data_IF_779905973088
#
_entry.id   IF_779905973088
#
_cell.length_a   1.000
_cell.length_b   1.000
_cell.length_c   1.000
_cell.angle_alpha   90.00
_cell.angle_beta   90.00
_cell.angle_gamma   90.00
#
_symmetry.space_group_name_H-M   'P 1'
#
loop_
_entity.id
_entity.type
_entity.pdbx_description
1 polymer ?
#
# COMPACT_ATOMS: atom_id res chain seq x y z
N UNK A 1 -17.54 2.64 -19.87
CA UNK A 1 -17.05 2.69 -18.22
C UNK A 1 -15.94 3.70 -18.21
N UNK A 2 -15.91 4.53 -17.09
CA UNK A 2 -15.40 5.48 -16.39
C UNK A 2 -14.37 5.43 -15.24
N UNK A 3 -13.25 5.55 -15.14
CA UNK A 3 -12.27 5.84 -14.00
C UNK A 3 -13.23 6.65 -13.29
N UNK A 4 -13.69 6.40 -11.36
CA UNK A 4 -13.71 7.72 -10.82
C UNK A 4 -12.54 7.41 -9.47
N UNK A 5 -11.59 8.66 -9.43
CA UNK A 5 -11.37 8.46 -8.47
C UNK A 5 -11.38 8.63 -7.14
N UNK A 6 -10.58 8.05 -6.05
CA UNK A 6 -11.10 7.93 -4.56
C UNK A 6 -11.02 9.67 -3.92
N UNK A 7 -10.40 10.27 -4.73
CA UNK A 7 -10.23 11.60 -4.15
C UNK A 7 -11.84 12.55 -4.93
N UNK A 8 -12.25 11.56 -5.29
CA UNK A 8 -13.47 13.14 -6.00
C UNK A 8 -14.70 12.24 -4.83
N UNK A 9 -14.90 11.45 -4.77
CA UNK A 9 -15.45 10.75 -3.49
C UNK A 9 -15.60 11.69 -2.31
N UNK A 10 -14.64 11.30 -1.49
CA UNK A 10 -13.73 12.28 -0.60
C UNK A 10 -14.27 13.42 -0.60
N UNK A 11 -13.80 14.16 -1.65
CA UNK A 11 -14.09 15.44 -1.86
C UNK A 11 -15.85 15.68 -1.91
N UNK A 12 -16.11 15.03 -2.15
CA UNK A 12 -17.84 14.90 -2.59
C UNK A 12 -18.84 14.93 -1.21
N UNK A 13 -18.14 14.04 -0.97
CA UNK A 13 -18.61 13.27 0.88
C UNK A 13 -18.48 13.77 2.03
N UNK A 14 -16.97 14.81 2.23
CA UNK A 14 -16.51 15.52 3.16
C UNK A 14 -16.67 16.68 2.67
N UNK A 15 -17.43 17.66 2.38
CA UNK A 15 -17.41 18.81 2.17
C UNK A 15 -17.08 20.00 3.68
N UNK A 16 -16.95 19.66 4.74
CA UNK A 16 -16.89 20.36 5.70
C UNK A 16 -15.62 19.40 6.66
N UNK A 17 -14.77 19.12 5.87
CA UNK A 17 -13.91 18.47 7.36
C UNK A 17 -12.73 19.52 7.81
N UNK A 18 -12.53 19.22 8.77
CA UNK A 18 -11.43 20.59 9.44
C UNK A 18 -10.28 20.61 8.76
N UNK A 19 -9.78 19.49 7.64
CA UNK A 19 -8.69 19.44 7.10
C UNK A 19 -8.39 20.19 5.80
N UNK A 20 -9.12 20.36 5.38
CA UNK A 20 -9.12 21.01 4.03
C UNK A 20 -9.28 20.41 2.69
N UNK A 21 -10.18 19.27 2.97
CA UNK A 21 -10.38 18.30 2.26
C UNK A 21 -9.08 17.69 1.04
N UNK A 22 -8.10 17.58 1.54
CA UNK A 22 -7.18 17.10 0.45
C UNK A 22 -7.17 15.55 0.83
N UNK A 23 -8.20 15.12 2.00
CA UNK A 23 -8.66 13.61 1.93
C UNK A 23 -7.71 12.63 2.69
N UNK A 24 -5.93 12.98 2.41
CA UNK A 24 -5.17 12.18 2.70
C UNK A 24 -5.37 11.60 4.35
N UNK A 25 -5.92 12.06 5.10
CA UNK A 25 -6.12 11.52 6.95
C UNK A 25 -6.74 10.32 7.07
N UNK A 26 -6.80 9.21 7.83
CA UNK A 26 -6.86 8.09 7.44
C UNK A 26 -8.52 7.67 8.08
N UNK A 27 -9.00 9.11 9.07
CA UNK A 27 -10.23 9.39 9.23
C UNK A 27 -11.65 10.17 8.53
N UNK A 28 -10.63 10.27 7.61
CA UNK A 28 -11.20 11.23 6.60
C UNK A 28 -12.05 9.91 5.33
N UNK A 29 -10.62 9.40 4.98
CA UNK A 29 -11.08 8.33 4.24
C UNK A 29 -11.78 7.34 4.43
N UNK A 30 -11.57 6.89 5.78
CA UNK A 30 -12.64 5.61 6.69
C UNK A 30 -13.89 6.23 6.80
N UNK A 31 -14.43 7.19 6.94
CA UNK A 31 -15.96 8.37 6.56
C UNK A 31 -15.91 8.37 5.35
N UNK A 32 -15.52 8.79 4.62
CA UNK A 32 -16.02 8.75 2.97
C UNK A 32 -16.18 7.31 2.52
N UNK A 33 -15.84 6.48 2.86
CA UNK A 33 -15.84 5.13 2.44
C UNK A 33 -17.40 4.46 3.24
N UNK A 34 -17.88 4.80 4.47
CA UNK A 34 -18.97 4.88 4.91
C UNK A 34 -19.99 5.83 4.10
N UNK A 35 -20.08 6.63 3.74
CA UNK A 35 -20.99 7.59 3.69
C UNK A 35 -20.90 7.80 1.84
N UNK A 36 -20.28 6.71 1.32
CA UNK A 36 -20.44 6.69 -0.20
C UNK A 36 -21.58 6.02 -0.19
N UNK A 37 -22.00 5.92 -1.26
CA UNK A 37 -23.63 5.41 -1.95
C UNK A 37 -23.27 3.99 -3.62
N UNK A 38 -21.98 4.15 -4.11
CA UNK A 38 -21.63 3.48 -5.08
C UNK A 38 -21.87 1.99 -4.92
N UNK A 39 -20.67 1.77 -3.88
CA UNK A 39 -20.28 0.52 -3.57
C UNK A 39 -20.38 -0.29 -1.76
N UNK A 40 -20.94 -1.63 -1.63
CA UNK A 40 -21.29 -2.19 -0.31
C UNK A 40 -19.58 -1.19 0.95
N UNK A 41 -19.86 -0.71 1.67
CA UNK A 41 -18.51 0.14 2.32
C UNK A 41 -17.86 -1.01 3.05
N UNK A 42 -18.39 -2.40 3.78
CA UNK A 42 -17.10 -3.46 4.20
C UNK A 42 -16.66 -3.69 2.92
N UNK A 43 -16.87 -3.91 1.78
CA UNK A 43 -15.95 -4.30 0.93
C UNK A 43 -15.29 -3.33 0.47
N UNK A 44 -15.18 -2.14 0.34
CA UNK A 44 -14.40 -1.27 -0.32
C UNK A 44 -13.47 -1.06 0.80
N UNK A 45 -13.70 -1.06 2.53
CA UNK A 45 -12.69 -0.59 3.34
C UNK A 45 -11.80 -2.04 3.88
N UNK A 46 -12.28 -3.09 3.04
CA UNK A 46 -11.63 -5.16 2.51
C UNK A 46 -10.87 -4.51 1.55
N UNK A 47 -11.11 -4.01 0.33
CA UNK A 47 -10.06 -3.42 -0.43
C UNK A 47 -9.24 -2.38 -0.33
N UNK A 48 -9.92 -1.30 0.43
CA UNK A 48 -8.07 -0.02 1.09
C UNK A 48 -7.53 -1.31 1.61
N UNK A 49 -7.43 -1.94 2.69
CA UNK A 49 -6.85 -2.57 3.78
C UNK A 49 -5.85 -3.18 3.31
N UNK A 50 -6.51 -4.54 2.28
CA UNK A 50 -5.77 -5.39 1.62
C UNK A 50 -4.59 -4.69 0.58
N UNK A 51 -4.99 -3.46 -0.46
CA UNK A 51 -4.24 -2.59 -0.64
C UNK A 51 -3.11 -1.65 0.00
N UNK A 52 -3.52 -1.79 1.33
CA UNK A 52 -2.65 -1.11 2.02
C UNK A 52 -1.41 -2.29 2.55
N UNK A 53 -2.02 -3.39 2.99
CA UNK A 53 -0.97 -4.51 3.43
C UNK A 53 -0.23 -4.52 2.45
N UNK A 54 -0.40 -4.55 0.82
CA UNK A 54 0.46 -4.58 -0.14
C UNK A 54 1.64 -3.75 -0.62
N UNK A 55 0.60 -2.37 -0.28
CA UNK A 55 1.78 -1.64 -0.59
C UNK A 55 2.25 -1.09 0.24
N UNK A 56 2.52 -2.01 1.70
CA UNK A 56 3.31 -1.89 2.45
C UNK A 56 4.25 -3.02 2.44
N UNK A 57 4.31 -3.94 1.85
CA UNK A 57 4.92 -5.19 1.25
C UNK A 57 5.79 -5.00 -0.30
N UNK A 58 5.29 -3.74 -0.74
CA UNK A 58 6.07 -3.01 -1.97
C UNK A 58 6.83 -1.84 -1.80
N UNK A 59 6.54 -1.21 -0.36
CA UNK A 59 6.94 -0.35 0.15
C UNK A 59 6.46 1.07 -0.95
N UNK A 60 5.53 1.19 -1.36
CA UNK A 60 4.62 1.93 -2.34
C UNK A 60 4.40 3.53 -1.28
N UNK A 61 5.31 4.52 -1.46
CA UNK A 61 4.82 5.64 -1.27
C UNK A 61 3.68 6.77 -1.40
N UNK A 62 3.18 6.43 -2.32
CA UNK A 62 2.55 7.25 -3.47
C UNK A 62 0.77 6.73 -3.58
N UNK A 63 0.56 5.69 -2.79
CA UNK A 63 -0.72 5.75 -2.42
C UNK A 63 -1.97 6.48 -1.56
N UNK A 64 -1.86 7.49 -2.81
CA UNK A 64 -3.13 8.81 -2.77
C UNK A 64 -4.26 8.53 -2.87
N UNK A 65 -5.32 9.41 -2.63
CA UNK A 65 -6.56 8.94 -2.88
C UNK A 65 -7.10 9.48 -4.44
N UNK A 66 -5.85 9.57 -5.35
CA UNK A 66 -6.17 9.86 -6.39
C UNK A 66 -5.85 8.48 -7.24
N UNK A 67 -5.09 7.17 -6.79
CA UNK A 67 -4.52 5.78 -6.90
C UNK A 67 -4.96 5.17 -6.82
N UNK A 68 -6.71 5.00 -6.21
CA UNK A 68 -7.41 3.99 -6.00
C UNK A 68 -9.09 4.77 -6.36
N UNK A 69 -10.04 4.02 -6.69
CA UNK A 69 -10.93 4.74 -7.45
C UNK A 69 -12.26 3.20 -7.65
N UNK A 70 -13.68 3.88 -8.46
CA UNK A 70 -14.29 2.94 -8.91
C UNK A 70 -14.14 3.00 -10.32
N UNK A 71 -14.67 2.23 -11.41
CA UNK A 71 -15.26 1.67 -12.16
C UNK A 71 -16.89 1.92 -12.15
N UNK A 72 -17.27 3.52 -13.14
CA UNK A 72 -18.75 3.57 -13.53
C UNK A 72 -19.01 3.58 -14.70
N UNK A 73 -19.92 2.82 -15.03
CA UNK A 73 -20.76 2.35 -16.08
C UNK A 73 -21.86 3.43 -16.56
N UNK A 74 -21.60 4.42 -16.95
CA UNK A 74 -22.88 5.11 -17.45
C UNK A 74 -24.11 4.86 -17.70
N UNK A 75 -23.86 3.45 -18.64
CA UNK A 75 -25.26 2.80 -19.46
C UNK A 75 -25.71 2.22 -18.56
N UNK A 76 -25.47 1.30 -17.21
CA UNK A 76 -26.38 0.87 -16.35
C UNK A 76 -26.23 1.63 -14.89
N UNK A 77 -25.70 2.62 -15.02
CA UNK A 77 -25.42 3.48 -13.47
C UNK A 77 -25.00 2.81 -12.35
N UNK A 78 -24.09 1.53 -13.06
CA UNK A 78 -23.34 0.50 -11.94
C UNK A 78 -21.83 1.26 -11.18
N UNK A 79 -21.61 1.21 -10.58
CA UNK A 79 -20.26 0.96 -9.90
C UNK A 79 -19.57 -0.35 -9.03
N UNK A 80 -18.78 -0.47 -9.85
CA UNK A 80 -17.66 -1.55 -9.06
C UNK A 80 -16.26 -0.53 -8.68
N UNK A 81 -15.62 -1.70 -7.77
CA UNK A 81 -14.10 -1.30 -7.10
C UNK A 81 -13.30 -1.11 -8.04
N UNK A 82 -12.51 -0.62 -8.44
CA UNK A 82 -11.63 -0.70 -9.49
C UNK A 82 -10.41 -1.63 -9.09
N UNK A 83 -9.91 -2.03 -10.01
CA UNK A 83 -8.69 -2.46 -9.90
C UNK A 83 -7.27 -2.02 -9.52
N UNK A 84 -6.53 -2.70 -8.39
CA UNK A 84 -5.46 -1.86 -8.25
C UNK A 84 -4.20 -1.42 -9.32
N UNK A 85 -4.45 0.03 -9.22
CA UNK A 85 -3.70 0.41 -10.76
C UNK A 85 -2.60 1.88 -9.93
N UNK A 86 -1.43 2.21 -10.63
CA UNK A 86 -0.79 3.18 -10.42
C UNK A 86 0.30 2.75 -9.16
N UNK A 87 1.43 1.62 -9.32
CA UNK A 87 2.30 1.15 -8.88
C UNK A 87 3.52 1.82 -8.94
N UNK A 88 3.75 2.49 -9.71
CA UNK A 88 4.50 2.99 -10.36
C UNK A 88 6.07 3.82 -8.81
N UNK A 89 5.38 3.71 -7.88
CA UNK A 89 6.05 4.28 -6.32
C UNK A 89 6.20 3.02 -5.67
N UNK A 90 6.33 1.66 -6.32
CA UNK A 90 6.89 0.46 -5.33
C UNK A 90 8.33 0.18 -5.69
N UNK A 91 8.97 -0.35 -4.78
CA UNK A 91 10.24 -1.29 -5.08
C UNK A 91 11.03 0.06 -5.07
N UNK A 92 11.01 1.27 -4.57
CA UNK A 92 12.47 2.30 -4.87
C UNK A 92 12.74 2.51 -6.39
N UNK A 93 11.83 3.23 -7.09
CA UNK A 93 12.21 3.67 -8.48
C UNK A 93 12.71 4.39 -8.81
N UNK A 94 13.19 5.09 -7.62
CA UNK A 94 13.93 6.78 -7.81
C UNK A 94 15.55 6.13 -7.16
N UNK A 95 15.65 4.88 -6.78
CA UNK A 95 17.03 4.40 -6.52
C UNK A 95 18.02 3.69 -7.61
N UNK A 96 19.12 5.06 -7.79
CA UNK A 96 19.91 4.57 -9.06
C UNK A 96 21.05 3.17 -8.71
N UNK A 97 22.08 2.85 -9.53
CA UNK A 97 23.14 2.18 -8.93
C UNK A 97 23.87 1.92 -7.65
N UNK A 98 24.31 3.36 -7.32
CA UNK A 98 24.94 3.53 -6.36
C UNK A 98 24.28 3.67 -4.91
N UNK A 99 23.16 4.16 -5.11
CA UNK A 99 22.06 3.65 -3.77
C UNK A 99 21.92 2.16 -3.59
N UNK A 100 21.50 1.49 -5.00
CA UNK A 100 21.29 0.12 -4.81
C UNK A 100 22.47 -0.74 -4.28
N UNK A 101 23.52 -0.87 -4.59
CA UNK A 101 25.13 -1.05 -4.20
C UNK A 101 24.81 -0.66 -2.67
N UNK A 102 25.05 0.49 -2.35
CA UNK A 102 25.23 0.72 -0.85
C UNK A 102 23.73 0.32 -0.24
N UNK A 103 22.41 0.17 -0.21
CA UNK A 103 21.57 -0.96 0.66
C UNK A 103 21.96 -2.02 0.48
N UNK A 104 22.81 -2.93 -0.29
CA UNK A 104 23.12 -4.62 -0.56
C UNK A 104 23.68 -4.31 0.15
N UNK A 105 24.78 -3.65 0.11
CA UNK A 105 26.23 -3.70 0.56
C UNK A 105 26.14 -3.32 2.38
N UNK A 106 25.42 -2.43 2.99
CA UNK A 106 25.37 -2.01 4.23
C UNK A 106 23.78 -2.01 4.95
N UNK A 107 23.91 -3.04 5.67
CA UNK A 107 22.44 -3.58 6.24
C UNK A 107 21.54 -2.06 7.61
N UNK A 108 22.01 -1.38 7.87
CA UNK A 108 21.66 0.00 8.36
C UNK A 108 20.71 0.79 7.31
N UNK A 109 21.56 0.66 6.12
CA UNK A 109 20.84 1.54 4.56
C UNK A 109 19.79 0.56 4.60
N UNK A 110 19.75 -0.65 4.22
CA UNK A 110 18.37 -1.99 3.88
C UNK A 110 17.52 -2.05 4.90
N UNK A 111 18.20 -1.58 6.45
CA UNK A 111 16.65 -1.10 7.53
C UNK A 111 16.44 -0.09 7.43
N UNK A 112 16.91 0.72 7.20
CA UNK A 112 16.25 2.38 6.60
C UNK A 112 15.09 2.46 5.85
N UNK A 113 15.72 1.34 4.66
CA UNK A 113 14.64 1.37 3.46
C UNK A 113 13.18 0.19 4.36
N UNK A 114 13.44 -0.30 5.02
CA UNK A 114 12.06 -1.24 5.65
C UNK A 114 11.59 -0.67 6.71
N UNK A 115 12.39 -0.13 7.74
CA UNK A 115 11.82 0.68 9.25
C UNK A 115 11.16 2.26 8.85
N UNK A 116 12.03 2.66 8.10
CA UNK A 116 12.28 4.67 8.26
C UNK A 116 10.82 5.25 6.68
N UNK A 117 11.60 4.46 5.96
CA UNK A 117 11.34 5.02 4.50
C UNK A 117 11.18 3.69 3.32
N UNK A 118 9.89 3.55 2.47
CA UNK A 118 8.99 4.66 2.31
C UNK A 118 8.01 4.57 3.48
N UNK A 119 7.47 5.16 3.38
CA UNK A 119 6.25 5.67 4.04
C UNK A 119 4.79 5.72 3.40
N UNK A 120 3.70 5.33 4.10
CA UNK A 120 2.14 5.52 3.34
C UNK A 120 2.14 7.02 2.93
N UNK A 121 1.54 7.21 2.07
CA UNK A 121 0.60 8.58 1.43
C UNK A 121 -0.24 9.11 2.57
N UNK A 122 -1.09 8.04 3.54
CA UNK A 122 -1.57 8.10 4.30
C UNK A 122 -1.73 8.51 5.37
N UNK A 123 -2.24 9.81 6.23
CA UNK A 123 -1.84 10.28 7.10
C UNK A 123 -2.81 9.87 7.57
N UNK A 124 -2.24 9.70 9.55
CA UNK A 124 -2.59 9.35 11.01
C UNK A 124 -2.27 10.87 11.93
N UNK A 125 -3.37 11.44 11.95
CA UNK A 125 -2.86 12.72 13.09
C UNK A 125 -2.26 13.72 12.46
N UNK A 126 -2.44 14.36 11.46
CA UNK A 126 -1.80 15.10 10.41
C UNK A 126 -0.20 14.62 10.09
N UNK A 127 0.12 13.02 10.24
CA UNK A 127 1.52 12.80 10.02
C UNK A 127 1.64 11.29 9.19
N UNK A 128 2.32 11.55 7.85
CA UNK A 128 2.78 10.31 7.29
C UNK A 128 2.63 8.76 8.41
N UNK A 129 1.72 8.03 7.82
CA UNK A 129 1.94 6.65 8.68
C UNK A 129 3.39 6.08 7.92
N UNK A 130 4.12 5.49 8.77
CA UNK A 130 5.08 4.98 8.97
C UNK A 130 4.70 3.02 8.81
N UNK A 131 4.81 1.93 7.88
CA UNK A 131 4.32 0.81 7.77
C UNK A 131 4.52 0.15 8.65
N UNK A 132 5.67 -0.03 8.69
CA UNK A 132 6.22 -1.09 10.44
C UNK A 132 5.24 -0.93 11.44
N UNK A 133 5.56 0.54 11.92
CA UNK A 133 5.15 1.01 13.04
C UNK A 133 3.66 0.99 13.12
N UNK A 134 2.97 1.14 12.30
CA UNK A 134 1.35 0.95 12.05
C UNK A 134 0.95 -0.21 11.98
N UNK A 135 1.61 -1.11 11.40
CA UNK A 135 1.18 -3.00 11.39
C UNK A 135 1.51 -3.10 12.77
N UNK A 136 2.67 -3.17 13.59
CA UNK A 136 3.30 -3.46 14.54
C UNK A 136 2.44 -3.04 15.72
N UNK A 137 1.94 -2.06 15.77
CA UNK A 137 0.83 -1.43 16.73
C UNK A 137 -0.83 -2.05 16.87
N UNK A 138 -0.89 -2.92 15.76
CA UNK A 138 -2.44 -3.33 16.02
C UNK A 138 -3.45 -2.53 15.90
N UNK A 139 -3.43 -1.30 16.05
CA UNK A 139 -4.56 -0.38 16.13
C UNK A 139 -5.88 -0.09 15.71
N UNK A 140 -5.77 -0.71 14.20
CA UNK A 140 -6.23 -1.07 13.22
C UNK A 140 -6.92 -2.09 13.12
N UNK A 141 -8.23 -2.34 13.60
CA UNK A 141 -8.58 -4.05 13.10
C UNK A 141 -9.15 -4.51 11.94
N UNK A 142 -9.23 -3.65 10.97
CA UNK A 142 -9.47 -3.51 9.70
C UNK A 142 -8.10 -4.06 8.98
N UNK A 143 -7.53 -3.36 9.42
CA UNK A 143 -6.01 -3.41 9.07
C UNK A 143 -5.33 -5.26 9.05
N UNK A 144 -5.35 -5.51 10.35
CA UNK A 144 -5.12 -6.60 11.09
C UNK A 144 -6.03 -7.67 10.58
N UNK A 145 -7.36 -7.90 9.70
CA UNK A 145 -7.64 -8.39 9.14
C UNK A 145 -7.39 -8.63 8.07
N UNK A 146 -6.75 -7.75 7.39
CA UNK A 146 -6.27 -7.46 6.09
C UNK A 146 -5.01 -8.44 6.15
N UNK A 147 -4.04 -8.31 6.81
CA UNK A 147 -2.65 -8.72 7.06
C UNK A 147 -3.37 -10.52 7.25
N UNK A 148 -3.97 -10.84 8.16
CA UNK A 148 -4.47 -12.14 7.94
C UNK A 148 -5.05 -12.25 6.91
N UNK A 149 -5.68 -12.01 5.79
CA UNK A 149 -6.20 -12.73 4.44
C UNK A 149 -5.19 -12.23 3.57
N UNK A 150 -3.90 -11.53 3.75
CA UNK A 150 -2.87 -11.13 2.22
C UNK A 150 -1.82 -12.06 2.63
N UNK A 151 -1.27 -12.04 3.96
CA UNK A 151 0.08 -12.68 3.69
C UNK A 151 0.38 -13.80 3.76
N UNK A 152 -0.61 -14.97 4.24
CA UNK A 152 -0.70 -16.37 3.98
C UNK A 152 -1.19 -16.28 2.34
N UNK A 153 -1.43 -15.80 1.41
CA UNK A 153 -1.60 -15.79 -0.20
C UNK A 153 -0.13 -15.61 -1.04
N UNK A 154 0.67 -14.61 -0.30
CA UNK A 154 2.09 -14.47 -0.45
C UNK A 154 2.78 -15.93 -0.18
N UNK A 155 3.24 -16.30 -2.31
CA UNK A 155 4.36 -16.83 -2.10
C UNK A 155 5.23 -16.45 -2.49
N UNK A 156 6.62 -16.14 -1.45
CA UNK A 156 7.95 -15.83 -2.18
C UNK A 156 8.82 -16.42 -3.00
N UNK A 157 8.76 -17.79 -3.06
CA UNK A 157 9.46 -18.03 -3.99
C UNK A 157 8.65 -18.02 -5.40
N UNK A 158 7.63 -18.12 -5.84
CA UNK A 158 7.43 -17.67 -6.86
C UNK A 158 7.09 -15.71 -7.49
N UNK A 159 7.58 -14.99 -6.28
CA UNK A 159 7.85 -14.05 -6.27
C UNK A 159 9.16 -13.43 -6.85
N UNK A 160 10.50 -14.33 -5.88
CA UNK A 160 11.79 -14.62 -6.14
C UNK A 160 11.71 -14.71 -7.83
N UNK A 161 11.47 -16.30 -8.17
CA UNK A 161 11.33 -16.61 -9.87
C UNK A 161 10.59 -15.51 -10.60
N UNK A 162 10.15 -15.01 -10.20
CA UNK A 162 9.08 -13.45 -11.30
C UNK A 162 10.36 -12.87 -11.29
N UNK A 163 11.02 -12.27 -10.44
CA UNK A 163 11.93 -11.30 -10.61
C UNK A 163 12.98 -11.66 -11.61
N UNK A 164 13.60 -13.00 -11.41
CA UNK A 164 14.85 -13.38 -11.97
C UNK A 164 14.61 -13.72 -13.46
N UNK A 165 12.97 -13.93 -13.74
CA UNK A 165 12.80 -13.79 -15.12
C UNK A 165 12.91 -12.98 -15.63
N UNK A 166 12.58 -11.43 -15.15
CA UNK A 166 12.32 -10.46 -15.73
C UNK A 166 13.81 -9.85 -16.82
N UNK A 167 13.65 -9.61 -18.32
CA UNK A 167 14.63 -9.79 -18.90
C UNK A 167 15.30 -8.74 -19.35
N UNK A 168 15.16 -7.83 -18.91
CA UNK A 168 15.03 -6.11 -18.68
C UNK A 168 16.04 -5.35 -17.12
N UNK A 169 16.11 -6.50 -16.38
CA UNK A 169 16.36 -5.84 -14.77
C UNK A 169 18.34 -6.10 -15.47
N UNK A 170 19.42 -5.26 -14.81
CA UNK A 170 20.61 -5.89 -14.91
C UNK A 170 21.06 -6.40 -13.53
N UNK A 171 22.19 -7.52 -13.20
CA UNK A 171 22.54 -7.92 -12.55
C UNK A 171 22.34 -7.60 -11.20
N UNK A 172 22.60 -6.26 -11.02
CA UNK A 172 22.42 -5.28 -10.20
C UNK A 172 21.07 -5.47 -9.40
N UNK A 173 20.44 -5.12 -9.98
CA UNK A 173 18.53 -4.87 -9.63
C UNK A 173 18.06 -5.75 -9.91
N UNK A 174 18.19 -7.12 -10.61
CA UNK A 174 17.87 -8.56 -9.78
C UNK A 174 18.11 -8.93 -8.18
N UNK A 175 19.26 -8.63 -8.29
CA UNK A 175 20.04 -8.76 -6.78
C UNK A 175 19.32 -7.70 -5.60
N UNK A 176 18.86 -6.35 -6.15
CA UNK A 176 18.45 -5.48 -5.26
C UNK A 176 16.99 -5.79 -4.88
N UNK A 177 16.21 -6.00 -5.87
CA UNK A 177 14.88 -6.03 -5.80
C UNK A 177 14.67 -7.37 -4.95
N UNK A 178 15.06 -8.67 -5.37
CA UNK A 178 15.06 -10.00 -4.50
C UNK A 178 15.77 -9.54 -3.21
N UNK A 179 16.51 -8.94 -2.95
CA UNK A 179 17.20 -8.69 -1.35
C UNK A 179 15.71 -7.85 -0.27
N UNK A 180 15.57 -6.95 -1.42
CA UNK A 180 14.58 -5.63 -0.84
C UNK A 180 13.21 -6.19 -0.18
N UNK A 181 12.80 -6.99 -1.74
CA UNK A 181 11.73 -7.64 -1.36
C UNK A 181 11.84 -8.88 -0.33
N UNK A 182 12.76 -9.88 -0.06
CA UNK A 182 12.87 -10.62 1.14
C UNK A 182 12.91 -10.00 1.85
N UNK A 183 13.70 -8.86 2.28
CA UNK A 183 13.91 -8.32 3.66
C UNK A 183 11.96 -7.85 4.52
N UNK A 184 11.70 -6.93 3.20
CA UNK A 184 10.27 -6.54 3.67
C UNK A 184 9.59 -7.53 4.16
N UNK A 185 9.85 -8.89 3.38
CA UNK A 185 8.67 -9.76 4.31
C UNK A 185 8.79 -9.90 5.30
N UNK A 186 10.44 -10.74 5.63
CA UNK A 186 10.94 -11.29 6.84
C UNK A 186 10.54 -10.06 8.13
N UNK A 187 11.59 -8.72 7.92
CA UNK A 187 11.11 -7.96 8.67
C UNK A 187 10.09 -7.04 9.11
N UNK A 188 9.58 -6.76 8.04
CA UNK A 188 7.94 -6.07 7.85
C UNK A 188 6.90 -7.04 7.87
N UNK A 189 6.51 -8.17 7.28
CA UNK A 189 4.90 -8.30 7.24
C UNK A 189 4.89 -9.37 8.15
N UNK A 190 6.08 -10.29 8.32
CA UNK A 190 6.17 -11.77 8.88
C UNK A 190 6.00 -11.20 10.36
N UNK A 191 6.87 -10.41 10.87
CA UNK A 191 7.07 -9.62 12.46
C UNK A 191 5.52 -9.58 12.68
N UNK A 192 4.52 -8.67 11.76
CA UNK A 192 3.07 -8.17 12.17
C UNK A 192 2.38 -9.26 12.17
N UNK A 193 2.25 -10.17 11.14
CA UNK A 193 1.38 -11.13 10.96
C UNK A 193 1.66 -12.36 11.97
N UNK A 194 2.26 -12.64 12.27
CA UNK A 194 3.27 -13.43 13.72
C UNK A 194 2.06 -13.19 15.14
N UNK A 195 2.38 -11.30 15.37
CA UNK A 195 2.03 -11.24 16.58
C UNK A 195 0.31 -11.18 16.35
N UNK A 196 -0.35 -11.66 15.90
CA UNK A 196 -1.52 -11.48 15.22
C UNK A 196 -2.05 -12.87 15.66
N UNK A 197 -1.54 -13.98 15.12
CA UNK A 197 -1.51 -15.54 15.67
C UNK A 197 -1.10 -15.89 16.81
N UNK A 198 -0.21 -15.84 17.06
CA UNK A 198 0.44 -15.87 17.98
C UNK A 198 -0.38 -15.43 19.85
#
# INVERSE_FOLDING_TARGET
EKLMQGKTVIKNTILDSEHGGTGTELSDIMESMEKQQFVNPNTLKQHFWNMFVVDAFLGNFDRHNGNWGFLFDSATQNAEIAPVFDCGSCLLPQADDKVMERVLQDEDELNARIFQFPTSAVKDQGRKIHYYDFLMSKKSEDCNKALMRIVPRIHMDEIQNFLQEVPYLSDLQHTFYQTYIQARWEKLLMPAYEQLIG
#
